data_IF_243785255600
#
_entry.id   IF_243785255600
#
_cell.length_a   1.000
_cell.length_b   1.000
_cell.length_c   1.000
_cell.angle_alpha   90.00
_cell.angle_beta   90.00
_cell.angle_gamma   90.00
#
_symmetry.space_group_name_H-M   'P 1'
#
loop_
_entity.id
_entity.type
_entity.pdbx_description
1 polymer ?
#
# COMPACT_ATOMS: atom_id res chain seq x y z
N UNK A 1 2.56 -29.02 3.06
CA UNK A 1 3.34 -28.45 3.87
C UNK A 1 2.72 -28.28 5.17
N UNK A 2 1.93 -27.88 5.05
CA UNK A 2 0.74 -27.30 6.34
C UNK A 2 0.49 -28.27 7.62
N UNK A 3 0.56 -29.34 6.79
CA UNK A 3 -0.09 -30.65 7.34
C UNK A 3 1.29 -31.16 8.92
N UNK A 4 2.22 -31.21 8.63
CA UNK A 4 3.09 -31.36 8.64
C UNK A 4 3.86 -30.84 10.50
N UNK A 5 3.95 -31.67 11.43
CA UNK A 5 4.51 -31.27 13.18
C UNK A 5 5.48 -30.34 12.61
N UNK A 6 5.55 -28.89 13.22
CA UNK A 6 6.97 -28.15 13.16
C UNK A 6 8.02 -28.84 13.63
N UNK A 7 8.02 -29.53 15.03
CA UNK A 7 9.07 -30.42 15.62
C UNK A 7 9.35 -31.65 14.04
N UNK A 8 8.79 -32.50 13.67
CA UNK A 8 9.23 -33.42 12.55
C UNK A 8 9.74 -32.93 11.67
N UNK A 9 8.88 -31.85 10.92
CA UNK A 9 9.47 -30.89 9.51
C UNK A 9 10.80 -30.74 9.75
N UNK A 10 11.18 -29.55 11.25
CA UNK A 10 12.77 -29.72 12.06
C UNK A 10 14.10 -30.55 12.02
N UNK A 11 13.32 -31.68 12.25
CA UNK A 11 13.83 -32.72 12.60
C UNK A 11 14.26 -33.60 11.00
N UNK A 12 13.49 -33.53 10.20
CA UNK A 12 13.82 -34.19 8.69
C UNK A 12 14.87 -33.16 8.20
N UNK A 13 14.70 -31.84 8.11
CA UNK A 13 15.58 -30.98 7.61
C UNK A 13 16.89 -31.30 8.02
N UNK A 14 16.94 -30.96 9.49
CA UNK A 14 18.28 -31.74 10.01
C UNK A 14 18.92 -33.17 9.72
N UNK A 15 18.25 -33.88 9.06
CA UNK A 15 18.37 -35.25 8.43
C UNK A 15 19.26 -35.06 7.27
N UNK A 16 18.19 -34.56 6.25
CA UNK A 16 18.66 -34.44 5.01
C UNK A 16 19.78 -33.36 5.17
N UNK A 17 20.05 -32.23 5.75
CA UNK A 17 21.75 -31.60 6.10
C UNK A 17 22.79 -32.86 6.57
N UNK A 18 22.50 -33.49 7.57
CA UNK A 18 23.57 -33.92 8.24
C UNK A 18 23.97 -34.95 6.76
N UNK A 19 23.08 -35.66 5.86
CA UNK A 19 23.61 -36.76 4.55
C UNK A 19 24.25 -35.80 3.97
N UNK A 20 24.44 -34.50 3.69
CA UNK A 20 24.88 -33.69 2.44
C UNK A 20 26.40 -32.94 3.26
N UNK A 21 26.69 -33.63 4.47
CA UNK A 21 27.69 -33.15 5.18
C UNK A 21 28.87 -34.32 4.38
N UNK A 22 28.44 -35.55 4.46
CA UNK A 22 29.46 -36.23 3.96
C UNK A 22 29.75 -35.97 2.47
N UNK A 23 29.00 -36.01 1.49
CA UNK A 23 29.08 -35.74 0.49
C UNK A 23 29.75 -34.39 -0.43
N UNK A 24 29.39 -33.79 0.58
CA UNK A 24 30.77 -31.94 0.35
C UNK A 24 32.08 -32.39 0.85
N UNK A 25 32.10 -33.21 2.09
CA UNK A 25 32.76 -33.38 2.60
C UNK A 25 34.07 -34.19 1.78
N UNK A 26 33.67 -35.29 1.08
CA UNK A 26 34.43 -35.93 0.04
C UNK A 26 34.73 -34.96 -1.29
N UNK A 27 33.60 -34.10 -1.37
CA UNK A 27 33.50 -32.90 -2.51
C UNK A 27 35.22 -31.99 -2.49
N UNK A 28 35.09 -31.93 -1.49
CA UNK A 28 36.18 -30.32 -0.88
C UNK A 28 37.25 -31.05 -1.00
N UNK A 29 37.34 -32.39 -0.18
CA UNK A 29 39.06 -33.36 -0.15
C UNK A 29 39.22 -33.34 -1.61
N UNK A 30 38.21 -33.75 -2.01
CA UNK A 30 38.45 -34.23 -4.14
C UNK A 30 39.19 -32.56 -4.25
N UNK A 31 38.62 -31.43 -4.58
CA UNK A 31 39.30 -30.10 -4.75
C UNK A 31 40.70 -29.64 -4.28
N UNK A 32 41.16 -30.66 -3.60
CA UNK A 32 42.00 -29.99 -2.45
C UNK A 32 42.04 -29.15 -1.15
N UNK A 33 40.71 -28.65 -1.11
CA UNK A 33 40.11 -27.86 0.48
C UNK A 33 41.01 -28.57 1.67
N UNK A 34 41.82 -27.75 2.73
CA UNK A 34 42.41 -27.96 3.71
C UNK A 34 41.46 -28.17 5.23
N UNK A 35 41.31 -28.44 5.74
CA UNK A 35 40.56 -28.67 6.42
C UNK A 35 40.31 -29.41 7.93
N UNK A 36 39.90 -29.77 9.34
CA UNK A 36 39.83 -30.69 9.96
C UNK A 36 38.21 -31.24 9.42
N UNK A 37 37.97 -32.21 9.34
CA UNK A 37 37.41 -32.75 8.37
C UNK A 37 36.72 -33.83 9.24
N UNK A 38 36.98 -34.41 10.74
CA UNK A 38 36.49 -34.89 11.41
C UNK A 38 35.90 -34.86 12.12
N UNK A 39 36.08 -32.88 12.87
CA UNK A 39 34.67 -32.30 13.28
C UNK A 39 34.91 -30.93 12.94
N UNK A 40 33.87 -31.12 12.02
CA UNK A 40 33.56 -29.39 11.08
C UNK A 40 33.25 -28.63 11.77
N UNK A 41 33.34 -27.14 11.44
CA UNK A 41 32.28 -26.45 11.86
C UNK A 41 30.54 -26.53 11.52
N UNK A 42 30.15 -26.84 11.87
CA UNK A 42 28.40 -26.68 11.06
C UNK A 42 27.50 -25.90 12.27
N UNK A 43 27.01 -25.51 11.81
CA UNK A 43 25.78 -24.38 12.52
C UNK A 43 24.36 -25.24 13.04
N UNK A 44 24.51 -26.36 12.27
CA UNK A 44 23.47 -27.16 13.86
C UNK A 44 23.90 -27.96 14.28
N UNK A 45 25.08 -27.45 14.94
CA UNK A 45 25.40 -28.64 16.26
C UNK A 45 25.12 -27.58 17.20
N UNK A 46 24.80 -28.96 18.35
CA UNK A 46 23.86 -28.29 19.44
C UNK A 46 24.95 -26.89 19.59
N UNK A 47 26.22 -27.29 20.63
CA UNK A 47 27.14 -26.23 20.52
C UNK A 47 27.08 -25.21 20.00
N UNK A 48 26.76 -25.05 18.86
CA UNK A 48 26.70 -23.62 17.79
C UNK A 48 25.63 -23.03 17.83
N UNK A 49 24.30 -24.05 18.46
CA UNK A 49 22.82 -23.22 18.19
C UNK A 49 23.06 -23.02 19.63
N UNK A 50 23.40 -23.23 20.35
CA UNK A 50 24.09 -22.53 22.25
C UNK A 50 24.51 -21.19 21.82
N UNK A 51 25.66 -21.18 21.41
CA UNK A 51 26.20 -19.61 21.08
C UNK A 51 25.98 -19.47 20.90
N UNK A 52 24.87 -19.03 19.83
CA UNK A 52 24.24 -18.35 18.80
C UNK A 52 23.07 -17.33 19.55
N UNK A 53 22.30 -18.53 20.24
CA UNK A 53 21.46 -18.42 21.18
C UNK A 53 21.65 -17.27 22.49
N UNK A 54 23.15 -17.67 22.68
CA UNK A 54 23.44 -16.67 24.11
C UNK A 54 24.21 -15.52 23.08
N UNK A 55 24.47 -15.14 22.18
CA UNK A 55 24.75 -13.96 21.46
C UNK A 55 23.55 -13.47 21.53
N UNK A 56 22.68 -13.94 20.69
CA UNK A 56 21.22 -13.40 20.60
C UNK A 56 20.58 -12.54 21.86
N UNK A 57 21.18 -13.36 22.92
CA UNK A 57 20.31 -13.07 24.03
C UNK A 57 20.73 -11.81 24.68
N UNK A 58 21.85 -11.55 24.17
CA UNK A 58 22.68 -10.30 24.89
C UNK A 58 22.10 -9.01 23.83
N UNK A 59 21.49 -9.06 22.52
CA UNK A 59 20.47 -8.25 22.50
C UNK A 59 19.26 -7.65 22.83
N UNK A 60 19.04 -9.10 23.28
CA UNK A 60 17.37 -8.73 24.19
C UNK A 60 17.43 -8.28 25.18
N UNK A 61 18.70 -8.81 26.46
CA UNK A 61 19.01 -7.98 27.49
C UNK A 61 19.45 -6.17 27.15
N UNK A 62 19.89 -6.09 25.91
CA UNK A 62 19.91 -4.15 25.81
C UNK A 62 19.23 -3.65 25.26
N UNK A 63 17.72 -4.45 25.33
CA UNK A 63 16.14 -3.82 24.61
C UNK A 63 16.39 -3.10 23.08
N UNK A 64 17.67 -3.75 22.59
CA UNK A 64 17.73 -3.68 20.74
C UNK A 64 16.55 -4.57 20.05
N UNK A 65 16.37 -5.75 20.91
CA UNK A 65 15.02 -6.84 20.47
C UNK A 65 13.64 -6.24 21.01
N UNK A 66 13.10 -5.96 19.85
CA UNK A 66 11.52 -5.31 19.86
C UNK A 66 10.79 -6.24 18.66
N UNK A 67 9.18 -7.21 19.21
CA UNK A 67 8.21 -7.25 18.21
C UNK A 67 7.82 -5.77 17.34
N UNK A 68 7.53 -6.06 16.12
CA UNK A 68 7.30 -4.89 15.31
C UNK A 68 6.32 -5.53 14.30
N UNK A 69 5.63 -4.75 13.45
CA UNK A 69 5.27 -5.13 11.47
C UNK A 69 6.12 -4.22 10.89
N UNK A 70 6.67 -4.67 9.52
CA UNK A 70 6.65 -3.84 8.39
C UNK A 70 6.23 -4.58 7.23
N UNK A 71 5.98 -4.28 6.55
CA UNK A 71 5.18 -4.10 5.26
C UNK A 71 6.22 -5.32 4.42
N UNK A 72 6.37 -6.27 3.94
CA UNK A 72 7.17 -7.01 2.89
C UNK A 72 6.77 -7.36 1.68
N UNK A 73 7.55 -7.29 0.66
CA UNK A 73 6.59 -8.06 -0.54
C UNK A 73 6.89 -9.16 -0.35
N UNK A 74 5.41 -10.04 -1.14
CA UNK A 74 4.64 -10.86 -0.95
C UNK A 74 4.19 -11.64 -2.14
N UNK A 75 5.16 -13.14 -2.57
CA UNK A 75 4.76 -13.76 -3.93
C UNK A 75 3.68 -14.71 -3.70
N UNK A 76 2.30 -14.47 -3.92
CA UNK A 76 1.09 -14.72 -4.26
C UNK A 76 1.55 -16.32 -4.73
N UNK A 77 2.20 -16.58 -5.68
CA UNK A 77 2.50 -17.57 -6.72
C UNK A 77 3.50 -18.95 -5.49
N UNK A 78 4.61 -18.58 -5.06
CA UNK A 78 5.30 -19.12 -4.33
C UNK A 78 4.89 -19.40 -2.92
N UNK A 79 3.74 -18.57 -3.01
CA UNK A 79 3.15 -18.15 -0.94
C UNK A 79 4.06 -18.26 -0.13
N UNK A 80 5.08 -17.27 -0.51
CA UNK A 80 6.03 -15.88 0.65
C UNK A 80 6.55 -15.24 0.78
N UNK A 81 7.37 -14.80 1.64
CA UNK A 81 7.48 -13.31 2.05
C UNK A 81 8.47 -13.74 0.94
N UNK A 82 9.18 -12.00 0.37
CA UNK A 82 10.64 -12.40 -0.32
C UNK A 82 11.59 -11.23 0.41
N UNK A 83 13.02 -11.46 0.25
CA UNK A 83 13.75 -11.23 0.67
C UNK A 83 13.84 -9.24 -0.51
N UNK A 84 14.14 -8.79 0.25
CA UNK A 84 14.43 -7.02 -0.90
C UNK A 84 15.46 -7.37 -2.04
N UNK A 85 16.13 -8.14 -2.04
CA UNK A 85 17.14 -8.73 -3.15
C UNK A 85 16.60 -9.77 -4.30
N UNK A 86 15.61 -10.32 -3.77
CA UNK A 86 14.45 -11.18 -4.95
C UNK A 86 13.49 -10.37 -4.97
N UNK A 87 13.40 -8.62 -5.08
CA UNK A 87 12.35 -8.34 -5.83
C UNK A 87 12.84 -7.28 -7.27
N UNK A 88 11.98 -7.73 -8.24
CA UNK A 88 12.67 -7.50 -9.48
C UNK A 88 11.76 -6.39 -10.10
N UNK A 89 12.00 -5.25 -10.41
CA UNK A 89 11.54 -4.28 -11.02
C UNK A 89 11.33 -4.48 -12.49
N UNK A 90 10.00 -3.76 -13.26
CA UNK A 90 9.64 -3.87 -14.63
C UNK A 90 8.50 -3.09 -14.73
N UNK A 91 8.81 -2.20 -16.01
CA UNK A 91 8.00 -1.60 -16.28
C UNK A 91 6.49 -2.37 -16.87
N UNK A 92 5.60 -1.69 -16.11
CA UNK A 92 4.20 -2.45 -16.21
C UNK A 92 3.17 -1.14 -16.57
N UNK A 93 2.32 -1.54 -18.26
CA UNK A 93 1.44 -0.44 -17.53
C UNK A 93 0.14 -0.93 -17.27
N UNK A 94 -0.57 0.10 -16.38
CA UNK A 94 -1.54 0.14 -15.69
C UNK A 94 -2.80 1.00 -15.17
N UNK A 95 -4.14 0.49 -14.95
CA UNK A 95 -4.82 1.66 -15.36
C UNK A 95 -5.14 2.69 -13.76
N UNK A 96 -5.35 3.50 -14.28
CA UNK A 96 -5.15 4.97 -12.82
C UNK A 96 -6.63 5.54 -13.49
N UNK A 97 -7.21 5.62 -12.11
CA UNK A 97 -8.33 6.76 -12.73
C UNK A 97 -8.14 7.62 -11.41
N UNK A 98 -8.72 8.92 -11.92
CA UNK A 98 -9.76 9.93 -11.46
C UNK A 98 -11.28 9.51 -10.76
N UNK A 99 -11.26 9.72 -9.18
CA UNK A 99 -12.34 9.25 -8.59
C UNK A 99 -12.89 10.62 -8.21
N UNK A 100 -14.52 11.04 -8.29
CA UNK A 100 -15.10 12.51 -7.68
C UNK A 100 -15.83 11.94 -6.72
N UNK A 101 -15.91 12.78 -5.80
CA UNK A 101 -16.43 12.61 -4.40
C UNK A 101 -16.98 14.19 -3.72
N UNK A 102 -18.59 13.91 -4.04
CA UNK A 102 -18.81 14.91 -4.16
C UNK A 102 -19.19 15.02 -2.44
N UNK A 103 -18.92 16.69 -2.28
CA UNK A 103 -18.95 17.54 -0.84
C UNK A 103 -21.01 17.36 -0.37
N UNK A 104 -20.99 16.94 0.56
CA UNK A 104 -22.74 16.68 0.97
C UNK A 104 -21.92 17.46 2.49
N UNK A 105 -23.39 17.65 3.05
CA UNK A 105 -23.63 18.91 4.58
C UNK A 105 -24.39 20.01 3.69
N UNK A 106 -24.05 21.00 5.03
CA UNK A 106 -23.94 22.64 5.24
C UNK A 106 -23.27 22.93 5.52
N UNK A 107 -22.49 23.74 4.21
CA UNK A 107 -21.03 24.05 3.97
C UNK A 107 -20.93 25.18 3.01
N UNK A 108 -19.90 25.81 3.40
CA UNK A 108 -19.60 26.48 2.25
C UNK A 108 -19.24 25.83 0.63
N UNK A 109 -18.54 24.70 0.59
CA UNK A 109 -18.76 23.96 -0.01
C UNK A 109 -19.45 23.08 -0.37
N UNK A 110 -20.34 22.96 -0.20
CA UNK A 110 -21.60 21.87 -0.78
C UNK A 110 -21.93 22.08 -2.17
N UNK A 111 -21.81 20.86 -2.51
CA UNK A 111 -21.89 20.53 -3.98
C UNK A 111 -20.64 20.87 -4.58
N UNK A 112 -19.46 20.96 -4.10
CA UNK A 112 -18.05 20.98 -4.44
C UNK A 112 -17.98 19.19 -4.87
N UNK A 113 -17.25 19.17 -5.56
CA UNK A 113 -16.25 17.83 -5.77
C UNK A 113 -15.08 17.98 -5.65
N UNK A 114 -14.72 17.25 -4.55
CA UNK A 114 -12.99 16.14 -4.25
C UNK A 114 -12.70 15.12 -5.39
N UNK A 115 -11.54 15.65 -6.02
CA UNK A 115 -11.00 14.39 -6.83
C UNK A 115 -9.74 13.98 -6.13
N UNK A 116 -9.56 12.62 -6.14
CA UNK A 116 -8.59 11.72 -6.01
C UNK A 116 -8.02 10.78 -7.03
N UNK A 117 -6.79 10.90 -6.79
CA UNK A 117 -6.23 9.67 -8.15
C UNK A 117 -5.74 8.47 -7.65
N UNK A 118 -5.63 7.47 -7.92
CA UNK A 118 -5.59 6.12 -7.54
C UNK A 118 -4.85 5.05 -9.09
N UNK A 119 -4.28 4.31 -8.29
CA UNK A 119 -3.85 3.33 -9.37
C UNK A 119 -4.25 2.13 -8.48
N UNK A 120 -5.10 1.60 -7.83
CA UNK A 120 -5.99 0.82 -7.24
C UNK A 120 -6.45 0.80 -7.24
N UNK A 121 -7.72 0.76 -8.35
CA UNK A 121 -9.08 1.23 -8.18
C UNK A 121 -10.05 -0.15 -7.41
N UNK A 122 -9.84 -1.00 -7.70
CA UNK A 122 -10.35 -2.09 -6.70
C UNK A 122 -10.52 -2.09 -4.76
N UNK A 123 -9.87 -1.02 -4.19
CA UNK A 123 -9.49 -0.37 -3.23
C UNK A 123 -10.71 0.82 -3.14
N UNK A 124 -11.11 1.17 -3.39
CA UNK A 124 -12.69 1.91 -3.58
C UNK A 124 -13.53 1.80 -3.15
N UNK A 125 -13.92 0.23 -3.09
CA UNK A 125 -15.11 -0.12 -2.13
C UNK A 125 -14.83 -0.08 -0.58
N UNK A 126 -13.86 0.03 -0.30
CA UNK A 126 -13.18 -0.15 1.27
C UNK A 126 -13.23 1.51 1.93
N UNK A 127 -13.18 2.24 0.36
CA UNK A 127 -12.23 3.30 0.85
C UNK A 127 -13.31 4.13 2.34
N UNK A 128 -12.75 5.04 3.32
CA UNK A 128 -13.72 5.41 4.44
C UNK A 128 -13.29 6.83 4.55
N UNK A 129 -12.14 7.75 3.72
CA UNK A 129 -11.35 8.84 4.39
C UNK A 129 -10.97 9.52 3.10
N UNK A 130 -10.72 10.32 2.73
CA UNK A 130 -9.96 11.57 1.75
C UNK A 130 -9.09 12.20 2.81
N UNK A 131 -7.81 12.35 2.66
CA UNK A 131 -6.79 12.77 3.38
C UNK A 131 -6.15 13.96 3.03
N UNK A 132 -6.11 15.33 3.44
CA UNK A 132 -5.17 16.31 2.93
C UNK A 132 -4.39 17.25 3.86
N UNK A 133 -3.67 17.38 3.74
CA UNK A 133 -2.37 18.26 3.88
C UNK A 133 -2.51 19.41 4.07
N UNK A 134 -2.31 19.96 6.03
CA UNK A 134 -2.68 21.27 6.39
C UNK A 134 -1.32 22.58 5.72
N UNK A 135 -0.12 21.70 4.86
CA UNK A 135 0.75 22.53 4.30
C UNK A 135 0.65 22.91 2.78
N UNK A 136 -0.31 22.22 2.42
CA UNK A 136 -0.66 22.42 1.06
C UNK A 136 -1.54 23.11 0.68
N UNK A 137 -1.59 24.38 -0.79
CA UNK A 137 -2.55 25.13 -0.77
C UNK A 137 -3.52 24.57 -1.63
N UNK A 138 -5.12 25.31 -0.94
CA UNK A 138 -6.24 24.65 -1.90
C UNK A 138 -7.20 26.05 -2.54
N UNK A 139 -7.72 25.29 -3.82
CA UNK A 139 -8.62 26.49 -4.22
C UNK A 139 -10.02 25.47 -4.47
N UNK A 140 -10.66 26.31 -4.58
CA UNK A 140 -11.63 26.05 -5.53
C UNK A 140 -11.68 26.47 -6.64
N UNK A 141 -12.08 25.57 -7.60
CA UNK A 141 -12.04 25.87 -9.34
C UNK A 141 -13.75 25.94 -9.85
N UNK A 142 -14.29 26.44 -10.79
CA UNK A 142 -15.43 26.21 -11.45
C UNK A 142 -14.88 26.12 -12.88
N UNK A 143 -15.72 25.35 -13.05
CA UNK A 143 -15.68 24.92 -14.53
C UNK A 143 -16.82 26.21 -15.24
N UNK A 144 -16.42 26.79 -16.26
CA UNK A 144 -17.18 27.52 -16.89
C UNK A 144 -17.67 27.07 -18.63
N UNK A 145 -16.52 26.29 -19.07
CA UNK A 145 -17.28 25.70 -20.39
C UNK A 145 -16.24 24.62 -20.75
N UNK A 146 -16.96 23.63 -21.51
CA UNK A 146 -16.91 22.06 -21.40
C UNK A 146 -16.69 22.01 -23.08
N UNK A 147 -15.64 20.83 -23.64
CA UNK A 147 -16.07 20.31 -24.69
C UNK A 147 -16.87 19.27 -24.72
N UNK A 148 -17.75 18.52 -25.56
CA UNK A 148 -18.65 17.70 -25.92
C UNK A 148 -17.86 16.36 -24.78
N UNK A 149 -16.98 16.03 -24.90
CA UNK A 149 -16.06 14.53 -24.54
C UNK A 149 -15.55 15.46 -23.14
N UNK A 150 -16.13 15.91 -22.43
CA UNK A 150 -15.36 16.08 -21.22
C UNK A 150 -15.89 15.35 -19.81
N UNK A 151 -15.05 15.42 -19.10
CA UNK A 151 -15.44 14.43 -17.83
C UNK A 151 -16.14 15.32 -16.41
N UNK A 152 -15.97 16.87 -16.86
CA UNK A 152 -16.86 18.00 -15.96
C UNK A 152 -18.02 18.73 -16.35
N UNK A 153 -18.96 19.30 -15.91
CA UNK A 153 -19.79 19.58 -16.67
C UNK A 153 -19.87 21.29 -16.44
N UNK A 154 -20.14 22.45 -16.83
CA UNK A 154 -20.47 23.82 -17.16
C UNK A 154 -21.01 24.30 -15.40
N UNK A 155 -20.23 24.60 -14.25
CA UNK A 155 -20.81 24.53 -12.69
C UNK A 155 -20.13 24.16 -12.34
N UNK A 156 -19.86 22.88 -12.57
CA UNK A 156 -19.27 21.85 -11.58
C UNK A 156 -18.15 22.88 -10.84
N UNK A 157 -17.77 22.59 -9.91
CA UNK A 157 -17.02 23.32 -8.50
C UNK A 157 -16.42 22.23 -7.96
N UNK A 158 -15.37 22.21 -8.26
CA UNK A 158 -13.62 21.37 -7.88
C UNK A 158 -12.56 22.39 -6.79
N UNK A 159 -12.19 21.19 -5.52
CA UNK A 159 -11.81 21.73 -4.35
C UNK A 159 -10.10 20.83 -4.88
N UNK A 160 -9.41 21.72 -4.97
CA UNK A 160 -8.32 20.76 -5.87
C UNK A 160 -7.00 21.40 -4.95
N UNK A 161 -6.06 20.75 -4.72
CA UNK A 161 -4.70 20.90 -4.45
C UNK A 161 -3.69 21.88 -6.21
N UNK A 162 -3.43 23.44 -5.65
CA UNK A 162 -3.35 24.51 -6.57
C UNK A 162 -1.90 23.58 -7.21
N UNK A 163 -1.46 23.23 -7.26
CA UNK A 163 -0.06 22.59 -7.79
C UNK A 163 -0.33 21.61 -8.58
N UNK A 164 -1.57 20.89 -8.37
CA UNK A 164 -2.10 19.85 -9.22
C UNK A 164 -3.20 19.96 -10.17
N UNK A 165 -3.99 21.20 -9.86
CA UNK A 165 -5.41 21.85 -10.59
C UNK A 165 -5.16 22.00 -12.03
N UNK A 166 -4.29 22.42 -12.72
CA UNK A 166 -3.75 22.07 -14.36
C UNK A 166 -3.87 20.66 -14.57
N UNK A 167 -3.12 19.57 -14.46
CA UNK A 167 -2.93 18.52 -14.42
C UNK A 167 -4.83 17.67 -14.34
N UNK A 168 -4.95 18.22 -13.24
CA UNK A 168 -6.72 17.64 -13.14
C UNK A 168 -7.59 17.84 -14.44
N UNK A 169 -7.38 19.34 -14.12
CA UNK A 169 -8.49 20.23 -15.07
C UNK A 169 -8.47 19.31 -16.94
N UNK A 170 -6.67 18.37 -17.05
CA UNK A 170 -6.59 18.58 -18.48
C UNK A 170 -6.52 17.12 -18.50
N UNK A 171 -7.03 16.00 -17.35
CA UNK A 171 -7.57 15.01 -17.27
C UNK A 171 -8.83 14.59 -17.42
N UNK A 172 -9.41 15.88 -17.42
CA UNK A 172 -10.52 15.93 -17.40
C UNK A 172 -11.44 16.57 -18.27
N UNK A 173 -10.09 16.75 -19.52
CA UNK A 173 -10.32 17.32 -20.94
C UNK A 173 -10.91 18.82 -21.00
N UNK A 174 -10.71 19.62 -19.87
CA UNK A 174 -10.63 21.07 -19.87
C UNK A 174 -9.31 21.47 -20.45
N UNK A 175 -9.78 22.71 -21.39
CA UNK A 175 -8.18 23.42 -21.60
C UNK A 175 -8.63 24.94 -20.59
N UNK A 176 -7.54 25.94 -21.02
CA UNK A 176 -7.01 26.65 -20.87
C UNK A 176 -8.01 27.55 -20.79
N UNK A 177 -8.97 28.54 -19.80
CA UNK A 177 -10.21 29.39 -19.95
C UNK A 177 -11.60 28.44 -19.81
N UNK A 178 -11.70 27.16 -19.75
CA UNK A 178 -12.52 26.72 -19.27
C UNK A 178 -13.03 26.23 -18.17
N UNK A 179 -11.59 27.22 -17.18
CA UNK A 179 -11.97 26.60 -15.43
C UNK A 179 -11.22 28.16 -15.28
N UNK A 180 -11.74 28.66 -14.18
CA UNK A 180 -11.23 29.52 -13.01
C UNK A 180 -11.36 29.24 -11.59
N UNK A 181 -10.33 29.41 -10.94
CA UNK A 181 -10.28 29.57 -9.33
C UNK A 181 -10.86 30.87 -8.88
N UNK A 182 -12.01 30.26 -7.90
CA UNK A 182 -13.20 31.38 -7.53
C UNK A 182 -12.66 31.21 -6.46
N UNK A 183 -11.75 31.11 -5.55
CA UNK A 183 -11.41 31.53 -4.24
C UNK A 183 -10.13 30.38 -3.86
N UNK A 184 -9.28 30.90 -1.98
CA UNK A 184 -8.74 30.07 -1.12
C UNK A 184 -9.50 29.12 -0.82
N UNK A 185 -8.99 27.89 -0.20
CA UNK A 185 -10.07 26.74 0.00
C UNK A 185 -8.79 26.82 1.66
N UNK A 186 -8.68 27.18 2.72
CA UNK A 186 -8.18 26.40 4.02
C UNK A 186 -8.32 25.68 4.33
N UNK A 187 -7.21 24.55 5.09
CA UNK A 187 -7.45 23.80 5.63
C UNK A 187 -8.31 23.05 6.94
N UNK A 188 -8.99 24.75 6.98
CA UNK A 188 -9.60 24.39 8.13
C UNK A 188 -11.13 24.65 7.89
N UNK A 189 -11.36 25.10 5.95
CA UNK A 189 -12.63 24.34 5.41
C UNK A 189 -12.77 22.99 5.17
N UNK A 190 -11.85 21.95 5.23
CA UNK A 190 -11.87 20.61 4.93
C UNK A 190 -12.05 19.91 6.14
N UNK A 191 -11.76 20.61 7.15
CA UNK A 191 -11.71 19.67 8.39
C UNK A 191 -13.40 19.05 9.04
N UNK A 192 -13.75 17.80 9.17
CA UNK A 192 -14.72 17.33 8.93
C UNK A 192 -15.78 17.61 7.79
N UNK A 193 -15.10 17.58 6.91
CA UNK A 193 -16.25 17.45 5.52
C UNK A 193 -16.41 16.44 5.15
N UNK A 194 -18.03 16.30 4.97
CA UNK A 194 -18.45 15.09 4.65
C UNK A 194 -18.29 15.38 3.20
N UNK A 195 -17.66 13.53 2.96
CA UNK A 195 -18.14 13.45 1.33
C UNK A 195 -19.00 11.82 0.92
N UNK A 196 -19.48 12.24 -0.23
CA UNK A 196 -20.01 11.33 -0.60
C UNK A 196 -19.16 10.57 -1.62
N UNK A 197 -19.69 9.32 -0.82
CA UNK A 197 -18.71 8.02 -1.96
C UNK A 197 -18.92 7.95 -2.88
N UNK A 198 -18.33 7.52 -3.94
CA UNK A 198 -18.82 7.77 -5.26
C UNK A 198 -19.24 6.15 -5.88
N UNK A 199 -19.57 5.43 -4.80
CA UNK A 199 -20.63 3.93 -4.96
C UNK A 199 -21.98 4.13 -3.92
N UNK A 200 -21.75 5.37 -3.43
CA UNK A 200 -23.60 5.24 -2.79
C UNK A 200 -24.29 5.47 -4.00
N UNK A 201 -24.95 4.21 -3.23
CA UNK A 201 -26.07 4.04 -4.52
C UNK A 201 -26.13 3.38 -5.39
N UNK A 202 -25.01 2.70 -5.55
CA UNK A 202 -24.52 2.05 -6.58
C UNK A 202 -25.62 0.65 -6.30
N UNK A 203 -26.14 -0.19 -7.42
CA UNK A 203 -27.21 -1.16 -7.73
C UNK A 203 -26.24 -2.04 -8.63
N UNK A 204 -26.36 -3.12 -8.30
CA UNK A 204 -25.99 -4.44 -8.85
C UNK A 204 -26.78 -5.31 -9.23
N UNK A 205 -27.00 -6.14 -10.45
CA UNK A 205 -28.03 -6.65 -10.73
C UNK A 205 -28.55 -7.98 -10.19
N UNK A 206 -27.44 -8.69 -8.66
CA UNK A 206 -27.80 -9.22 -7.99
C UNK A 206 -28.00 -8.97 -6.76
N UNK A 207 -27.57 -8.27 -6.48
CA UNK A 207 -27.69 -7.69 -5.28
C UNK A 207 -27.12 -7.91 -3.96
N UNK A 208 -25.33 -8.05 -4.68
CA UNK A 208 -24.42 -8.59 -3.84
C UNK A 208 -23.70 -7.50 -3.04
N UNK A 209 -24.10 -6.13 -3.35
CA UNK A 209 -23.74 -4.90 -3.03
C UNK A 209 -24.41 -4.22 -2.02
N UNK A 210 -25.79 -5.39 -1.34
CA UNK A 210 -26.82 -4.40 -0.71
C UNK A 210 -25.86 -4.17 0.82
N UNK A 211 -24.51 -4.74 1.05
CA UNK A 211 -23.76 -4.79 1.87
C UNK A 211 -22.80 -3.33 2.01
N UNK A 212 -22.30 -2.87 0.58
CA UNK A 212 -21.68 -1.65 0.49
C UNK A 212 -22.57 -0.52 0.26
N UNK A 213 -24.20 -1.24 0.55
CA UNK A 213 -24.78 0.82 0.45
C UNK A 213 -24.87 1.21 1.39
N UNK A 214 -23.98 1.01 2.80
CA UNK A 214 -24.25 1.99 4.16
C UNK A 214 -22.54 2.68 3.55
N UNK A 215 -22.04 2.97 2.59
CA UNK A 215 -20.90 3.77 2.51
C UNK A 215 -21.59 5.07 3.56
N UNK A 216 -20.99 5.29 4.16
CA UNK A 216 -21.32 6.62 4.88
C UNK A 216 -20.61 7.55 4.21
N UNK A 217 -20.66 9.26 4.09
CA UNK A 217 -19.85 9.89 3.89
C UNK A 217 -18.24 9.73 4.11
N UNK A 218 -17.34 9.88 3.77
CA UNK A 218 -16.34 9.92 3.68
C UNK A 218 -16.09 11.10 4.70
N UNK A 219 -15.37 11.35 6.05
CA UNK A 219 -14.70 12.71 6.32
C UNK A 219 -13.20 12.79 5.93
N UNK A 220 -12.85 14.41 5.53
CA UNK A 220 -11.41 14.78 5.41
C UNK A 220 -10.69 14.29 7.24
N UNK A 221 -9.95 13.87 7.44
CA UNK A 221 -8.87 13.73 8.13
C UNK A 221 -7.76 14.62 7.65
N UNK A 222 -7.02 15.05 8.62
CA UNK A 222 -5.81 15.57 8.66
C UNK A 222 -4.73 15.16 8.93
N UNK A 223 -3.13 14.38 7.93
CA UNK A 223 -2.35 13.85 8.03
C UNK A 223 -1.68 14.35 8.88
N UNK A 224 -1.31 13.62 10.27
CA UNK A 224 -0.82 14.41 11.32
C UNK A 224 0.64 14.20 11.37
N UNK A 225 1.31 13.50 10.32
CA UNK A 225 2.76 13.18 10.14
C UNK A 225 3.68 14.30 9.07
#
# INVERSE_FOLDING_TARGET
KDDVPVIELRQECRKFADGWIDVQREEFKRLGVQGNWEDPYLTMNFSSEAVIAEEFMKFVMNGALYQGSKPVMWSPIEQTALAEAEVEYHDKESFTVWVKFKVVGDSDLADAIVVIWTTTPWTMPSNKAVVYGEGISYGLYEVTGTPDESWANVGDRFVLADNLAADVMTKARLEEGQYSRVRDVAASDLEGLGLLHPLAGAEDSNGEWDDIRDFRAAEFVTDTE
#
